data_IF_853305154682
#
_entry.id   IF_853305154682
#
_cell.length_a   1.000
_cell.length_b   1.000
_cell.length_c   1.000
_cell.angle_alpha   90.00
_cell.angle_beta   90.00
_cell.angle_gamma   90.00
#
_symmetry.space_group_name_H-M   'P 1'
#
loop_
_entity.id
_entity.type
_entity.pdbx_description
1 polymer ?
#
# COMPACT_ATOMS: atom_id res chain seq x y z
N UNK A 1 -8.55 2.06 -31.29
CA UNK A 1 -9.30 2.88 -30.01
C UNK A 1 -9.83 1.75 -29.38
N UNK A 2 -10.24 1.83 -28.03
CA UNK A 2 -11.01 0.53 -27.07
C UNK A 2 -12.29 0.75 -27.57
N UNK A 3 -13.04 -0.10 -27.07
CA UNK A 3 -14.54 -0.39 -27.17
C UNK A 3 -14.95 -0.29 -26.63
N UNK A 4 -16.26 -0.59 -26.24
CA UNK A 4 -17.04 -0.78 -25.20
C UNK A 4 -17.09 -2.18 -24.98
N UNK A 5 -16.70 -2.99 -25.41
CA UNK A 5 -16.24 -4.77 -25.29
C UNK A 5 -15.24 -4.73 -24.86
N UNK A 6 -14.01 -4.00 -25.53
CA UNK A 6 -12.44 -4.43 -24.79
C UNK A 6 -12.66 -3.86 -23.30
N UNK A 7 -13.72 -2.65 -22.49
CA UNK A 7 -13.91 -2.75 -21.30
C UNK A 7 -14.83 -3.75 -20.46
N UNK A 8 -15.79 -4.03 -21.32
CA UNK A 8 -16.64 -5.79 -20.32
C UNK A 8 -15.50 -6.97 -20.61
N UNK A 9 -14.58 -7.23 -21.37
CA UNK A 9 -13.70 -8.56 -21.33
C UNK A 9 -12.27 -8.00 -20.38
N UNK A 10 -11.60 -6.26 -20.05
CA UNK A 10 -10.79 -6.43 -19.19
C UNK A 10 -11.49 -6.99 -17.47
N UNK A 11 -12.48 -7.22 -17.95
CA UNK A 11 -13.56 -7.48 -16.21
C UNK A 11 -14.00 -9.10 -16.07
N UNK A 12 -14.21 -9.46 -17.02
CA UNK A 12 -14.33 -11.40 -17.14
C UNK A 12 -12.88 -11.76 -17.59
N UNK A 13 -12.04 -11.40 -17.99
CA UNK A 13 -10.07 -11.82 -17.77
C UNK A 13 -10.05 -11.94 -15.96
N UNK A 14 -11.12 -10.89 -15.03
CA UNK A 14 -10.85 -11.13 -13.65
C UNK A 14 -11.27 -12.02 -13.24
N UNK A 15 -12.56 -13.16 -13.64
CA UNK A 15 -12.67 -14.48 -13.00
C UNK A 15 -11.64 -15.45 -12.79
N UNK A 16 -12.11 -15.96 -11.33
CA UNK A 16 -11.06 -16.83 -10.84
C UNK A 16 -12.36 -18.01 -10.58
N UNK A 17 -11.59 -19.13 -10.70
CA UNK A 17 -12.31 -20.81 -9.95
C UNK A 17 -12.12 -20.32 -8.45
N UNK A 18 -12.91 -21.11 -8.07
CA UNK A 18 -13.43 -21.44 -6.67
C UNK A 18 -11.79 -21.65 -5.59
N UNK A 19 -11.30 -22.69 -6.45
CA UNK A 19 -9.83 -22.69 -5.37
C UNK A 19 -8.69 -21.82 -5.89
N UNK A 20 -9.24 -20.66 -6.92
CA UNK A 20 -8.10 -19.79 -6.96
C UNK A 20 -8.59 -18.39 -6.43
N UNK A 21 -9.72 -18.49 -5.61
CA UNK A 21 -10.47 -17.28 -4.64
C UNK A 21 -9.06 -17.00 -3.60
N UNK A 22 -8.81 -15.60 -3.24
CA UNK A 22 -7.72 -14.91 -2.31
C UNK A 22 -8.19 -14.14 -1.75
N UNK A 23 -8.25 -13.63 -0.34
CA UNK A 23 -8.45 -12.13 0.34
C UNK A 23 -7.48 -11.44 0.38
N UNK A 24 -7.58 -10.33 -0.25
CA UNK A 24 -6.51 -9.03 0.05
C UNK A 24 -7.03 -8.24 0.98
N UNK A 25 -6.46 -7.64 1.82
CA UNK A 25 -6.57 -6.65 3.12
C UNK A 25 -6.15 -5.21 2.79
N UNK A 26 -6.97 -4.57 3.04
CA UNK A 26 -6.09 -2.91 2.74
C UNK A 26 -6.71 -2.23 4.33
N UNK A 27 -5.42 -1.21 5.00
CA UNK A 27 -5.61 -0.62 5.92
C UNK A 27 -4.97 0.65 6.17
N UNK A 28 -5.67 1.87 6.51
CA UNK A 28 -4.95 3.36 6.50
C UNK A 28 -4.59 3.64 8.16
N UNK A 29 -3.57 4.49 8.24
CA UNK A 29 -3.06 4.84 9.57
C UNK A 29 -2.74 5.88 9.58
N UNK A 30 -3.14 6.90 10.25
CA UNK A 30 -2.95 7.93 10.73
C UNK A 30 -1.63 8.40 11.29
N UNK A 31 -0.50 8.90 10.45
CA UNK A 31 1.10 8.77 11.15
C UNK A 31 0.90 10.70 12.43
N UNK A 32 0.65 10.53 13.63
CA UNK A 32 0.92 11.08 14.77
C UNK A 32 1.92 11.52 15.48
N UNK A 33 2.32 13.05 15.23
CA UNK A 33 3.36 13.18 16.01
C UNK A 33 2.86 13.09 17.93
N UNK A 34 3.54 12.76 18.47
CA UNK A 34 3.77 11.91 19.66
C UNK A 34 3.27 12.92 20.76
N UNK A 35 4.23 14.47 20.46
CA UNK A 35 3.72 15.14 21.41
C UNK A 35 3.20 16.04 21.33
N UNK A 36 2.54 16.33 20.59
CA UNK A 36 0.74 17.12 20.18
C UNK A 36 0.07 16.38 19.29
N UNK A 37 0.09 15.18 19.26
CA UNK A 37 -0.73 13.85 18.34
C UNK A 37 -1.55 15.07 17.22
N UNK A 38 -0.59 15.69 16.65
CA UNK A 38 -0.73 16.22 14.87
C UNK A 38 -0.34 15.30 14.59
N UNK A 39 -1.12 14.88 12.95
CA UNK A 39 -0.58 14.76 11.73
C UNK A 39 0.58 15.40 10.97
N UNK A 40 1.74 14.17 11.25
CA UNK A 40 2.72 14.00 10.86
C UNK A 40 2.97 14.98 9.48
N UNK A 41 3.50 15.76 8.20
CA UNK A 41 3.90 16.24 7.15
C UNK A 41 4.38 15.22 6.86
N UNK A 42 4.75 15.51 5.05
CA UNK A 42 5.85 14.43 4.27
C UNK A 42 7.04 14.89 4.70
N UNK A 43 7.29 16.59 4.26
CA UNK A 43 8.86 16.92 4.54
C UNK A 43 9.38 17.16 5.78
N UNK A 44 8.43 17.24 6.71
CA UNK A 44 8.69 17.78 8.23
C UNK A 44 10.09 16.56 8.54
N UNK A 45 10.81 17.16 9.66
CA UNK A 45 11.90 16.25 10.74
C UNK A 45 10.79 14.95 11.37
N UNK A 46 11.35 13.89 11.06
CA UNK A 46 10.93 12.83 11.43
C UNK A 46 9.16 12.52 10.93
N UNK A 47 8.87 13.16 9.63
CA UNK A 47 7.64 13.10 8.85
C UNK A 47 7.80 11.75 8.01
N UNK A 48 7.35 11.77 6.87
CA UNK A 48 6.74 10.32 6.16
C UNK A 48 7.83 10.28 5.72
N UNK A 49 8.48 10.83 4.72
CA UNK A 49 9.55 10.28 4.01
C UNK A 49 10.88 9.90 5.04
N UNK A 50 11.06 10.24 6.10
CA UNK A 50 11.90 9.48 7.26
C UNK A 50 11.06 8.11 7.06
N UNK A 51 10.18 8.15 7.47
CA UNK A 51 9.51 6.55 7.42
C UNK A 51 9.63 5.41 6.44
N UNK A 52 9.50 6.32 5.06
CA UNK A 52 9.34 5.91 3.84
C UNK A 52 11.28 5.41 3.80
N UNK A 53 11.93 6.01 4.14
CA UNK A 53 13.85 5.89 4.12
C UNK A 53 14.21 4.93 4.50
N UNK A 54 13.28 4.63 6.50
CA UNK A 54 13.98 3.64 6.74
C UNK A 54 12.95 2.00 6.49
N UNK A 55 11.66 2.09 6.07
CA UNK A 55 11.54 0.74 5.04
C UNK A 55 12.37 0.52 4.04
N UNK A 56 13.04 1.30 3.38
CA UNK A 56 13.36 1.12 2.36
C UNK A 56 15.18 0.45 3.10
N UNK A 57 15.70 0.63 4.23
CA UNK A 57 16.23 -0.17 4.41
C UNK A 57 15.81 -1.19 5.30
N UNK A 58 14.51 -1.67 5.17
CA UNK A 58 14.41 -2.87 5.38
C UNK A 58 13.78 -3.97 4.44
N UNK A 59 14.43 -2.95 3.16
CA UNK A 59 13.85 -4.27 2.00
C UNK A 59 13.13 -3.99 1.45
N UNK A 60 12.42 -2.69 1.77
CA UNK A 60 11.15 -1.93 0.33
C UNK A 60 12.43 -1.45 -0.71
N UNK A 61 11.20 -1.04 -1.59
CA UNK A 61 11.97 -0.80 -3.14
C UNK A 61 10.77 0.36 -2.62
N UNK A 62 11.37 1.61 -2.97
CA UNK A 62 10.40 2.82 -3.52
C UNK A 62 9.74 2.85 -4.80
N UNK A 63 8.79 3.42 -4.88
CA UNK A 63 7.52 3.75 -6.06
C UNK A 63 7.95 5.06 -6.44
N UNK A 64 8.03 6.06 -6.85
CA UNK A 64 8.10 7.36 -7.41
C UNK A 64 7.18 7.72 -8.07
N UNK A 65 6.86 9.32 -7.74
CA UNK A 65 5.48 10.10 -8.49
C UNK A 65 6.55 9.91 -9.86
N UNK A 66 5.02 10.37 -10.93
CA UNK A 66 5.31 10.50 -12.38
C UNK A 66 6.54 11.28 -12.45
N UNK A 67 7.27 12.45 -11.72
CA UNK A 67 8.14 13.39 -11.77
C UNK A 67 9.74 12.62 -11.46
N UNK A 68 9.35 11.40 -11.11
CA UNK A 68 10.61 10.84 -10.29
C UNK A 68 11.21 11.58 -9.12
N UNK A 69 10.72 12.29 -8.34
CA UNK A 69 11.17 13.36 -7.36
C UNK A 69 11.10 13.46 -5.87
N UNK A 70 10.19 12.60 -5.91
CA UNK A 70 9.17 12.18 -4.39
C UNK A 70 8.69 10.49 -4.39
N UNK A 71 8.88 9.72 -3.45
CA UNK A 71 8.48 8.78 -2.97
C UNK A 71 7.36 8.65 -2.52
N UNK A 72 6.56 8.17 -3.42
CA UNK A 72 5.16 8.21 -3.04
C UNK A 72 4.41 6.70 -2.36
N UNK A 73 5.00 6.06 -2.79
CA UNK A 73 5.18 4.54 -2.07
C UNK A 73 6.18 3.69 -1.81
N UNK A 74 5.68 2.45 -1.76
CA UNK A 74 7.18 1.28 -1.43
C UNK A 74 6.63 -0.01 -1.97
N UNK A 75 7.03 -1.00 -2.35
CA UNK A 75 6.40 -2.12 -2.74
C UNK A 75 7.52 -3.56 -2.11
N UNK A 76 7.34 -4.47 -1.30
CA UNK A 76 8.09 -5.33 -0.81
C UNK A 76 7.04 -6.72 -1.41
N UNK A 77 7.26 -7.73 -2.39
CA UNK A 77 6.56 -8.89 -3.02
C UNK A 77 5.69 -8.36 -3.66
N UNK A 78 4.54 -8.97 -2.72
CA UNK A 78 3.31 -8.59 -3.33
C UNK A 78 2.00 -7.45 -2.06
N UNK A 79 3.06 -6.78 -1.21
CA UNK A 79 2.82 -6.37 -0.32
C UNK A 79 3.14 -4.45 -1.05
N UNK A 80 2.11 -3.18 -0.43
CA UNK A 80 2.40 -2.03 -0.98
C UNK A 80 2.30 -1.13 0.09
N UNK A 81 3.08 -0.15 0.58
CA UNK A 81 2.75 0.82 0.93
C UNK A 81 2.44 2.14 0.24
N UNK A 82 1.45 2.82 0.40
CA UNK A 82 0.81 3.62 -0.27
C UNK A 82 0.69 4.98 0.50
N UNK A 83 0.55 6.20 -0.32
CA UNK A 83 0.07 7.62 0.45
C UNK A 83 -1.19 7.87 0.27
N UNK A 84 -2.13 8.14 1.34
CA UNK A 84 -3.45 8.94 0.72
C UNK A 84 -3.47 9.88 0.76
N UNK A 85 -4.62 10.98 0.08
CA UNK A 85 -4.04 12.34 0.49
C UNK A 85 -3.76 13.70 1.60
N UNK A 86 -4.59 12.93 2.47
CA UNK A 86 -4.25 13.20 3.98
C UNK A 86 -2.97 13.08 4.62
N UNK A 87 -2.31 11.97 4.09
CA UNK A 87 -0.96 11.39 4.42
C UNK A 87 -1.22 10.22 5.70
N UNK A 88 -2.67 9.14 5.27
CA UNK A 88 -2.04 8.17 5.91
C UNK A 88 -1.40 7.00 5.34
N UNK A 89 -0.65 6.31 6.21
CA UNK A 89 -0.04 5.21 5.15
C UNK A 89 -1.22 4.06 5.50
N UNK A 90 -1.41 3.81 4.06
CA UNK A 90 -1.82 2.56 3.87
C UNK A 90 -1.22 1.72 3.47
N UNK A 91 -1.46 0.12 4.03
CA UNK A 91 -0.73 -0.98 3.59
C UNK A 91 -2.11 -1.45 2.27
N UNK A 92 -1.70 -1.67 0.94
CA UNK A 92 -2.16 -3.06 0.24
C UNK A 92 -1.53 -4.17 0.56
N UNK A 93 -2.31 -5.73 0.82
CA UNK A 93 -1.80 -6.65 1.43
C UNK A 93 -1.32 -7.52 0.38
N UNK A 94 -1.01 -8.65 0.42
CA UNK A 94 -0.93 -9.99 -0.51
C UNK A 94 -2.25 -10.64 -0.95
N UNK A 95 -2.76 -11.38 -2.33
CA UNK A 95 -4.06 -12.07 -1.86
C UNK A 95 -3.65 -13.51 -1.44
N UNK A 96 -3.96 -13.27 -0.03
CA UNK A 96 -3.80 -14.51 0.87
C UNK A 96 -4.99 -15.41 0.65
N UNK A 97 -4.55 -16.87 1.39
CA UNK A 97 -5.20 -18.09 0.76
C UNK A 97 -6.72 -18.05 2.23
N UNK A 98 -6.18 -17.41 3.36
CA UNK A 98 -7.07 -17.08 4.78
C UNK A 98 -6.64 -16.35 5.55
N UNK A 99 -7.80 -16.14 6.18
CA UNK A 99 -7.88 -15.32 7.27
C UNK A 99 -6.44 -14.92 8.10
N UNK A 100 -5.78 -16.65 8.78
CA UNK A 100 -4.79 -16.52 9.78
C UNK A 100 -3.54 -15.82 9.07
N UNK A 101 -3.20 -16.18 7.54
CA UNK A 101 -2.43 -15.37 6.85
C UNK A 101 -2.67 -14.42 6.93
N UNK A 102 -3.65 -13.41 6.16
CA UNK A 102 -3.82 -12.23 6.44
C UNK A 102 -3.73 -11.73 7.92
N UNK A 103 -4.35 -12.02 9.11
CA UNK A 103 -3.61 -11.52 10.28
C UNK A 103 -2.26 -11.34 10.71
N UNK A 104 -1.71 -12.48 10.35
CA UNK A 104 0.07 -12.39 10.35
C UNK A 104 0.44 -11.30 9.01
N UNK A 105 0.41 -11.46 8.28
CA UNK A 105 0.56 -9.64 7.62
C UNK A 105 -0.13 -8.68 8.47
N UNK A 106 -1.09 -8.37 8.18
CA UNK A 106 -1.57 -7.08 9.24
C UNK A 106 -0.75 -6.74 10.47
N UNK A 107 -0.20 -7.81 10.89
CA UNK A 107 0.07 -7.84 12.61
C UNK A 107 1.67 -7.10 12.34
N UNK A 108 2.25 -7.81 11.07
CA UNK A 108 4.21 -7.03 10.77
C UNK A 108 3.66 -5.70 10.52
N UNK A 109 2.82 -5.34 10.28
CA UNK A 109 2.80 -3.86 9.39
C UNK A 109 2.22 -2.91 10.65
N UNK A 110 1.56 -3.23 11.56
CA UNK A 110 1.10 -2.37 13.29
C UNK A 110 2.54 -1.89 14.12
#
# INVERSE_FOLDING_TARGET
MLTKNDLIDYFYRGIKDKNELRIGVEHEKFVLNTKDFKPVSYEEKNGIKEIFLNCIKLGWKPIYDDKNSLVTGLKKENEFITLEPGGQLELSGAPLKNIHETCNETTKHL
#
